data_IF_210561768954
#
_entry.id   IF_210561768954
#
_cell.length_a   1.000
_cell.length_b   1.000
_cell.length_c   1.000
_cell.angle_alpha   90.00
_cell.angle_beta   90.00
_cell.angle_gamma   90.00
#
_symmetry.space_group_name_H-M   'P 1'
#
loop_
_entity.id
_entity.type
_entity.pdbx_description
1 polymer ?
#
# COMPACT_ATOMS: atom_id res chain seq x y z
N UNK A 1 -3.78 10.32 25.64
CA UNK A 1 -4.69 10.31 24.58
C UNK A 1 -4.09 8.79 22.92
N UNK A 2 -2.93 9.15 22.22
CA UNK A 2 -2.39 8.45 21.32
C UNK A 2 -2.16 6.64 22.24
N UNK A 3 -1.79 6.40 23.81
CA UNK A 3 -1.69 5.11 23.96
C UNK A 3 -2.95 4.64 24.04
N UNK A 4 -4.35 4.76 24.16
CA UNK A 4 -5.32 4.47 24.04
C UNK A 4 -6.05 4.08 22.98
N UNK A 5 -5.42 5.02 21.78
CA UNK A 5 -6.19 4.18 20.19
C UNK A 5 -4.83 3.54 19.66
N UNK A 6 -4.41 3.28 20.10
CA UNK A 6 -3.19 2.24 20.07
C UNK A 6 -3.61 1.22 20.48
N UNK A 7 -4.12 1.30 21.65
CA UNK A 7 -4.72 -0.17 22.85
C UNK A 7 -5.82 -0.90 21.75
N UNK A 8 -6.81 -0.04 22.09
CA UNK A 8 -8.71 0.17 21.25
C UNK A 8 -8.26 -0.24 20.03
N UNK A 9 -8.17 0.54 19.22
CA UNK A 9 -8.36 0.59 17.76
C UNK A 9 -8.03 -1.26 16.94
N UNK A 10 -7.12 -1.74 17.38
CA UNK A 10 -6.78 -2.99 17.00
C UNK A 10 -7.81 -3.84 17.44
N UNK A 11 -8.57 -3.90 18.60
CA UNK A 11 -9.64 -4.31 19.35
C UNK A 11 -11.14 -4.66 18.70
N UNK A 12 -10.86 -3.13 18.53
CA UNK A 12 -12.67 -2.59 17.97
C UNK A 12 -12.67 -3.05 16.32
N UNK A 13 -11.39 -2.71 15.59
CA UNK A 13 -11.59 -3.36 14.39
C UNK A 13 -11.86 -4.73 14.12
N UNK A 14 -10.86 -5.26 15.05
CA UNK A 14 -11.34 -6.74 14.97
C UNK A 14 -12.62 -7.34 14.76
N UNK A 15 -13.46 -7.08 16.34
CA UNK A 15 -15.31 -6.59 16.50
C UNK A 15 -15.55 -6.12 15.06
N UNK A 16 -15.22 -5.33 14.46
CA UNK A 16 -16.33 -4.35 13.26
C UNK A 16 -16.30 -5.50 12.35
N UNK A 17 -14.78 -5.70 11.77
CA UNK A 17 -14.50 -6.50 10.93
C UNK A 17 -14.93 -8.09 10.66
N UNK A 18 -14.43 -8.65 11.85
CA UNK A 18 -14.77 -9.88 11.86
C UNK A 18 -13.48 -10.65 11.47
N UNK A 19 -12.43 -10.17 11.45
CA UNK A 19 -11.22 -10.60 11.18
C UNK A 19 -10.00 -10.43 12.26
N UNK A 20 -9.73 -11.80 12.48
CA UNK A 20 -8.52 -12.78 13.28
C UNK A 20 -7.06 -12.55 13.34
N UNK A 21 -6.97 -11.41 12.25
CA UNK A 21 -5.54 -10.97 12.15
C UNK A 21 -5.26 -10.16 13.10
N UNK A 22 -3.90 -10.28 13.38
CA UNK A 22 -2.93 -9.00 14.49
C UNK A 22 -2.64 -7.80 13.19
N UNK A 23 -3.21 -6.60 14.24
CA UNK A 23 -3.13 -5.32 13.09
C UNK A 23 -2.32 -4.62 13.99
N UNK A 24 -1.70 -3.58 13.89
CA UNK A 24 -1.01 -2.62 14.87
C UNK A 24 -1.36 -1.54 13.79
N UNK A 25 -1.80 -0.06 15.03
CA UNK A 25 -1.48 0.70 14.78
C UNK A 25 -0.54 1.63 13.62
N UNK A 26 -0.38 2.01 12.36
CA UNK A 26 0.66 1.73 11.99
C UNK A 26 0.65 3.83 11.79
N UNK A 27 1.93 4.25 11.42
CA UNK A 27 2.02 5.53 11.36
C UNK A 27 0.99 6.64 10.84
N UNK A 28 0.44 5.97 9.71
CA UNK A 28 -0.88 6.79 8.97
C UNK A 28 -1.74 6.89 9.39
N UNK A 29 -2.11 6.14 10.69
CA UNK A 29 -2.99 6.24 11.92
C UNK A 29 -3.19 7.33 12.34
N UNK A 30 -1.64 7.58 12.67
CA UNK A 30 -1.76 8.77 13.22
C UNK A 30 -1.61 9.81 12.88
N UNK A 31 -0.74 9.96 11.82
CA UNK A 31 -0.63 10.98 10.94
C UNK A 31 -1.88 11.46 10.16
N UNK A 32 -2.98 10.59 10.27
CA UNK A 32 -4.61 10.79 9.65
C UNK A 32 -5.33 11.81 10.94
N UNK A 33 -4.98 11.59 12.42
CA UNK A 33 -5.55 12.63 13.24
C UNK A 33 -5.19 13.76 13.07
N UNK A 34 -3.39 14.05 13.21
CA UNK A 34 -2.58 14.88 13.35
C UNK A 34 -2.93 15.65 11.61
N UNK A 35 -3.30 15.61 10.90
CA UNK A 35 -3.96 16.01 9.64
C UNK A 35 -4.84 16.68 9.53
N UNK A 36 -6.12 15.93 10.64
CA UNK A 36 -7.31 16.41 11.44
C UNK A 36 -7.78 17.81 11.72
N UNK A 37 -6.63 17.75 13.25
CA UNK A 37 -6.29 18.17 13.83
C UNK A 37 -5.27 19.97 13.52
N UNK A 38 -4.83 19.68 11.85
CA UNK A 38 -4.01 20.54 11.44
C UNK A 38 -5.72 21.40 10.20
N UNK A 39 -6.76 20.62 10.24
CA UNK A 39 -7.99 21.02 9.05
C UNK A 39 -7.36 20.87 8.07
N UNK A 40 -6.65 19.74 7.69
CA UNK A 40 -6.74 19.58 6.46
C UNK A 40 -7.59 18.28 5.63
N UNK A 41 -8.30 18.87 4.43
CA UNK A 41 -8.96 17.94 3.94
C UNK A 41 -8.62 16.85 4.11
N UNK A 42 -9.14 15.45 4.36
CA UNK A 42 -9.37 14.30 4.34
C UNK A 42 -8.47 13.61 2.52
N UNK A 43 -9.35 14.34 1.83
CA UNK A 43 -8.82 14.05 0.40
C UNK A 43 -7.03 14.25 0.31
N UNK A 44 -6.54 14.80 0.55
CA UNK A 44 -5.04 15.70 1.08
C UNK A 44 -4.08 14.92 1.68
N UNK A 45 -4.88 13.64 2.35
CA UNK A 45 -3.91 13.14 3.22
C UNK A 45 -2.31 12.06 2.33
N UNK A 46 -3.15 11.50 1.09
CA UNK A 46 -2.01 10.85 -0.03
C UNK A 46 -1.77 11.77 -0.65
N UNK A 47 -1.92 13.08 -0.89
CA UNK A 47 -1.09 13.70 -1.92
C UNK A 47 0.20 14.26 -0.67
N UNK A 48 -0.43 14.40 0.58
CA UNK A 48 0.90 14.98 1.38
C UNK A 48 2.02 13.98 1.79
N UNK A 49 0.78 13.15 2.14
CA UNK A 49 2.59 11.09 1.91
C UNK A 49 3.23 11.30 1.20
N UNK A 50 2.17 11.25 -0.34
CA UNK A 50 3.14 11.52 -1.62
C UNK A 50 4.36 12.40 -1.63
N UNK A 51 3.71 13.30 -1.60
CA UNK A 51 5.01 14.90 -1.72
C UNK A 51 6.32 14.47 -0.75
N UNK A 52 5.78 14.18 0.81
CA UNK A 52 7.24 13.74 1.94
C UNK A 52 7.65 12.59 1.08
N UNK A 53 7.46 11.86 0.23
CA UNK A 53 8.15 10.31 -0.32
C UNK A 53 8.89 10.76 -1.33
N UNK A 54 8.72 11.63 -2.43
CA UNK A 54 9.26 12.36 -3.67
C UNK A 54 11.18 11.97 -3.31
N UNK A 55 11.41 12.76 -2.24
CA UNK A 55 12.74 12.91 -1.92
C UNK A 55 13.39 11.17 -2.14
N UNK A 56 12.71 10.41 -1.24
CA UNK A 56 13.29 9.08 -1.13
C UNK A 56 13.13 8.26 -2.45
N UNK A 57 12.20 8.03 -3.41
CA UNK A 57 12.12 7.92 -4.59
C UNK A 57 12.87 8.36 -5.31
N UNK A 58 13.02 9.49 -5.66
CA UNK A 58 14.66 10.40 -6.21
C UNK A 58 15.69 9.68 -5.66
N UNK A 59 16.12 9.41 -4.66
CA UNK A 59 17.17 8.58 -4.22
C UNK A 59 17.58 7.38 -4.60
N UNK A 60 16.59 6.32 -4.39
CA UNK A 60 16.20 4.96 -5.22
C UNK A 60 16.50 5.33 -6.39
N UNK A 61 15.61 6.05 -7.02
CA UNK A 61 16.44 6.24 -8.48
C UNK A 61 17.57 6.31 -9.22
N UNK A 62 18.34 7.51 -8.26
CA UNK A 62 19.40 8.15 -8.81
C UNK A 62 20.38 6.37 -7.92
N UNK A 63 20.37 5.67 -7.27
CA UNK A 63 21.06 4.10 -7.07
C UNK A 63 20.76 3.47 -7.71
N UNK A 64 19.61 3.35 -8.42
CA UNK A 64 19.57 2.42 -9.16
C UNK A 64 19.99 2.18 -10.33
N UNK A 65 20.15 3.98 -10.98
CA UNK A 65 21.14 4.29 -12.59
C UNK A 65 22.59 4.44 -12.14
N UNK A 66 23.15 4.42 -10.58
CA UNK A 66 24.47 4.28 -10.67
C UNK A 66 25.37 2.86 -10.20
N UNK A 67 24.08 2.20 -9.64
CA UNK A 67 24.00 0.60 -9.08
C UNK A 67 23.57 -0.31 -10.00
N UNK A 68 22.32 -0.05 -9.89
CA UNK A 68 22.06 -0.76 -10.56
C UNK A 68 21.70 -2.33 -11.76
N UNK A 69 21.82 -1.13 -12.99
CA UNK A 69 22.47 -1.34 -14.37
C UNK A 69 21.87 -1.91 -15.13
N UNK A 70 20.83 -3.21 -14.85
CA UNK A 70 19.99 -4.58 -14.99
C UNK A 70 18.34 -3.77 -15.03
N UNK A 71 17.62 -4.23 -16.24
CA UNK A 71 16.27 -3.58 -16.24
C UNK A 71 15.73 -5.46 -15.72
N UNK A 72 14.60 -4.01 -14.38
CA UNK A 72 13.94 -5.39 -13.16
C UNK A 72 12.62 -5.78 -14.07
N UNK A 73 12.87 -7.27 -14.89
CA UNK A 73 11.72 -8.25 -15.62
C UNK A 73 11.59 -9.42 -14.54
N UNK A 74 10.91 -9.23 -13.94
CA UNK A 74 10.78 -10.74 -13.47
C UNK A 74 9.69 -11.52 -14.30
N UNK A 75 9.82 -13.03 -14.13
CA UNK A 75 9.43 -13.98 -14.65
C UNK A 75 7.79 -14.26 -14.06
N UNK A 76 7.13 -14.89 -14.49
CA UNK A 76 5.63 -15.26 -14.00
C UNK A 76 5.39 -17.37 -14.74
N UNK A 77 5.13 -17.81 -13.66
CA UNK A 77 4.46 -18.80 -14.12
C UNK A 77 3.07 -19.54 -14.73
N UNK A 78 3.14 -19.53 -15.71
CA UNK A 78 1.77 -20.12 -16.21
C UNK A 78 1.23 -20.93 -15.63
N UNK A 79 -0.09 -21.12 -15.11
CA UNK A 79 -0.42 -22.04 -14.95
C UNK A 79 -1.47 -22.88 -15.71
N UNK A 80 -2.09 -22.36 -16.99
CA UNK A 80 -3.25 -22.97 -17.70
C UNK A 80 -2.60 -24.03 -18.82
N UNK A 81 -3.26 -25.07 -18.73
CA UNK A 81 -3.00 -26.01 -19.37
C UNK A 81 -3.39 -25.48 -21.43
N UNK A 82 -2.42 -26.41 -22.02
CA UNK A 82 -2.09 -25.93 -23.33
C UNK A 82 -3.85 -26.29 -23.55
N UNK A 83 -4.45 -25.70 -24.32
CA UNK A 83 -5.87 -25.49 -25.12
C UNK A 83 -5.55 -25.36 -26.09
N UNK A 84 -6.98 -26.48 -27.16
CA UNK A 84 -6.92 -26.41 -28.78
C UNK A 84 -7.45 -25.01 -28.48
N UNK A 85 -7.37 -24.57 -29.72
CA UNK A 85 -7.91 -22.80 -30.41
C UNK A 85 -8.92 -23.74 -30.90
N UNK A 86 -10.20 -22.99 -30.30
CA UNK A 86 -11.69 -23.10 -31.21
C UNK A 86 -12.10 -21.72 -31.84
N UNK A 87 -12.27 -21.95 -32.93
CA UNK A 87 -12.66 -20.64 -33.65
C UNK A 87 -13.88 -19.98 -33.36
N UNK A 88 -14.04 -18.44 -33.30
CA UNK A 88 -14.90 -17.75 -32.37
C UNK A 88 -16.53 -17.89 -32.92
N UNK A 89 -16.61 -18.47 -33.83
CA UNK A 89 -17.90 -19.35 -34.52
C UNK A 89 -18.72 -20.70 -33.76
N UNK A 90 -17.58 -21.00 -33.45
CA UNK A 90 -17.41 -22.51 -32.58
C UNK A 90 -17.71 -22.94 -31.34
N UNK A 91 -17.47 -21.61 -30.81
CA UNK A 91 -17.16 -21.47 -28.94
C UNK A 91 -18.51 -21.74 -28.16
#
# INVERSE_FOLDING_TARGET
LYQKVEKLAPVIFREIRNIDKPMCANVDFYSGFVYDMLGIPVEMNTPIFAIARIAGWCAHIIEEHLNGGRIIRPAYKNIKKNVQYIKLSER
#
